data_IF_924058917292
#
_entry.id   IF_924058917292
#
_cell.length_a   1.000
_cell.length_b   1.000
_cell.length_c   1.000
_cell.angle_alpha   90.00
_cell.angle_beta   90.00
_cell.angle_gamma   90.00
#
_symmetry.space_group_name_H-M   'P 1'
#
loop_
_entity.id
_entity.type
_entity.pdbx_description
1 polymer ?
#
# COMPACT_ATOMS: atom_id res chain seq x y z
N UNK A 1 -49.61 31.03 19.19
CA UNK A 1 -49.65 29.71 18.42
C UNK A 1 -48.31 29.59 17.79
N UNK A 2 -47.16 28.49 18.15
CA UNK A 2 -46.20 28.31 17.99
C UNK A 2 -45.46 27.81 16.44
N UNK A 3 -44.77 29.13 15.70
CA UNK A 3 -43.86 28.51 14.69
C UNK A 3 -42.69 28.22 14.68
N UNK A 4 -41.94 27.32 15.17
CA UNK A 4 -40.35 27.56 15.56
C UNK A 4 -39.83 26.64 14.25
N UNK A 5 -39.12 28.52 13.39
CA UNK A 5 -38.49 27.71 12.50
C UNK A 5 -36.97 27.18 12.42
N UNK A 6 -36.81 26.42 12.55
CA UNK A 6 -35.68 25.01 12.52
C UNK A 6 -34.88 25.56 11.43
N UNK A 7 -33.44 25.63 12.06
CA UNK A 7 -32.49 25.71 11.51
C UNK A 7 -31.69 25.00 10.18
N UNK A 8 -31.46 25.59 8.93
CA UNK A 8 -30.70 24.88 7.89
C UNK A 8 -29.84 23.80 8.80
N UNK A 9 -30.35 22.79 8.45
CA UNK A 9 -29.19 21.66 8.21
C UNK A 9 -28.84 21.62 6.88
N UNK A 10 -27.72 22.12 6.58
CA UNK A 10 -27.07 21.53 5.42
C UNK A 10 -26.30 20.87 5.42
N UNK A 11 -26.62 19.47 5.38
CA UNK A 11 -25.93 18.44 4.94
C UNK A 11 -25.04 18.58 3.96
N UNK A 12 -23.73 18.88 4.09
CA UNK A 12 -22.59 18.77 2.79
C UNK A 12 -22.14 17.36 2.78
N UNK A 13 -22.71 16.55 2.07
CA UNK A 13 -21.88 15.63 0.90
C UNK A 13 -20.98 15.14 0.72
N UNK A 14 -19.73 14.83 1.46
CA UNK A 14 -19.02 14.83 1.09
C UNK A 14 -18.66 13.61 -0.01
N UNK A 15 -19.01 13.91 -0.97
CA UNK A 15 -19.31 13.19 -2.37
C UNK A 15 -17.36 13.34 -3.14
N UNK A 16 -17.01 13.25 -3.72
CA UNK A 16 -16.56 13.08 -5.05
C UNK A 16 -15.07 13.70 -4.21
N UNK A 17 -14.15 12.72 -3.79
CA UNK A 17 -12.40 12.55 -4.20
C UNK A 17 -11.83 11.28 -4.23
N UNK A 18 -12.77 10.09 -3.93
CA UNK A 18 -12.43 8.55 -3.88
C UNK A 18 -12.81 7.56 -4.79
N UNK A 19 -13.29 8.61 -6.15
CA UNK A 19 -13.96 7.64 -7.51
C UNK A 19 -13.63 7.59 -8.22
N UNK A 20 -12.59 8.88 -8.67
CA UNK A 20 -11.68 8.72 -9.79
C UNK A 20 -10.54 7.86 -10.04
N UNK A 21 -10.03 7.56 -8.56
CA UNK A 21 -8.71 6.55 -8.58
C UNK A 21 -8.83 5.43 -8.94
N UNK A 22 -10.09 4.95 -8.52
CA UNK A 22 -10.55 3.52 -8.38
C UNK A 22 -10.54 3.10 -10.06
N UNK A 23 -11.12 3.88 -10.57
CA UNK A 23 -11.14 3.78 -12.18
C UNK A 23 -10.03 3.68 -13.20
N UNK A 24 -9.03 4.33 -12.62
CA UNK A 24 -7.84 5.06 -13.38
C UNK A 24 -7.00 3.62 -13.50
N UNK A 25 -6.62 3.69 -12.40
CA UNK A 25 -5.51 2.92 -12.37
C UNK A 25 -5.82 1.35 -12.94
N UNK A 26 -6.39 0.52 -12.74
CA UNK A 26 -6.51 -1.10 -13.48
C UNK A 26 -7.28 -0.55 -15.03
N UNK A 27 -7.40 0.48 -15.52
CA UNK A 27 -7.31 0.71 -17.15
C UNK A 27 -5.83 0.84 -17.27
N UNK A 28 -5.04 1.27 -17.01
CA UNK A 28 -3.99 1.51 -17.01
C UNK A 28 -2.98 0.12 -17.22
N UNK A 29 -3.47 -0.81 -15.90
CA UNK A 29 -2.98 -2.27 -15.75
C UNK A 29 -3.35 -3.05 -17.16
N UNK A 30 -4.48 -2.80 -18.02
CA UNK A 30 -4.90 -3.61 -18.90
C UNK A 30 -3.92 -2.79 -20.50
N UNK A 31 -3.05 -1.99 -20.52
CA UNK A 31 -2.55 -1.23 -21.35
C UNK A 31 -1.35 -2.22 -20.84
N UNK A 32 -0.69 -2.50 -20.16
CA UNK A 32 0.09 -3.08 -20.04
C UNK A 32 0.30 -5.16 -20.26
N UNK A 33 -1.00 -5.37 -19.87
CA UNK A 33 -1.56 -6.75 -19.86
C UNK A 33 -1.17 -6.61 -21.54
N UNK A 34 -1.29 -6.11 -22.67
CA UNK A 34 -1.84 -6.29 -23.88
C UNK A 34 -0.02 -6.85 -24.52
N UNK A 35 1.38 -6.52 -24.11
CA UNK A 35 2.24 -6.65 -24.13
C UNK A 35 2.85 -8.00 -24.16
N UNK A 36 3.34 -9.18 -25.31
CA UNK A 36 3.99 -9.94 -25.48
C UNK A 36 4.91 -10.84 -24.14
N UNK A 37 5.75 -9.61 -23.75
CA UNK A 37 6.43 -9.86 -22.53
C UNK A 37 5.57 -9.69 -20.80
N UNK A 38 6.73 -10.15 -20.47
CA UNK A 38 6.00 -9.96 -18.80
C UNK A 38 6.12 -8.79 -18.41
N UNK A 39 5.01 -8.10 -17.95
CA UNK A 39 4.31 -7.12 -17.73
C UNK A 39 4.28 -7.03 -16.48
N UNK A 40 5.32 -5.24 -16.43
CA UNK A 40 5.49 -5.44 -14.91
C UNK A 40 4.19 -4.79 -13.75
N UNK A 41 3.60 -4.32 -14.59
CA UNK A 41 2.04 -4.03 -13.82
C UNK A 41 1.12 -4.62 -15.00
N UNK A 42 0.01 -5.84 -13.59
CA UNK A 42 -1.17 -5.63 -14.18
C UNK A 42 -2.70 -5.63 -13.46
N UNK A 43 -3.95 -5.76 -13.95
CA UNK A 43 -5.53 -5.48 -13.26
C UNK A 43 -5.30 -5.93 -11.89
N UNK A 44 -4.58 -7.62 -11.93
CA UNK A 44 -4.77 -8.50 -10.73
C UNK A 44 -3.48 -7.82 -9.91
N UNK A 45 -2.22 -7.46 -10.24
CA UNK A 45 -1.41 -6.59 -9.34
C UNK A 45 -2.03 -5.63 -8.80
N UNK A 46 -2.56 -4.48 -9.49
CA UNK A 46 -3.29 -3.56 -8.95
C UNK A 46 -4.36 -3.92 -7.82
N UNK A 47 -5.07 -4.76 -7.72
CA UNK A 47 -5.81 -5.21 -6.56
C UNK A 47 -5.33 -5.85 -5.62
N UNK A 48 -4.41 -6.62 -5.71
CA UNK A 48 -3.69 -7.01 -4.49
C UNK A 48 -2.57 -6.07 -4.07
N UNK A 49 -2.00 -5.05 -4.83
CA UNK A 49 -1.35 -4.00 -3.80
C UNK A 49 -2.55 -3.15 -3.06
N UNK A 50 -3.88 -3.09 -3.13
CA UNK A 50 -4.73 -2.17 -2.58
C UNK A 50 -5.66 -2.82 -2.05
N UNK A 51 -5.06 -3.93 -1.55
CA UNK A 51 -5.90 -5.23 -0.64
C UNK A 51 -5.36 -4.51 0.77
N UNK A 52 -6.01 -5.09 1.62
CA UNK A 52 -5.67 -4.94 3.31
C UNK A 52 -4.96 -6.05 3.59
N UNK A 53 -3.61 -6.66 3.95
CA UNK A 53 -3.54 -7.95 4.37
C UNK A 53 -4.16 -8.37 6.10
N UNK A 54 -4.73 -9.59 6.21
CA UNK A 54 -5.72 -9.72 7.31
C UNK A 54 -5.02 -10.41 8.01
N UNK A 55 -5.20 -10.43 9.14
CA UNK A 55 -4.69 -10.80 10.44
C UNK A 55 -5.48 -11.99 11.49
N UNK A 56 -4.81 -13.23 10.84
CA UNK A 56 -5.07 -13.98 11.22
C UNK A 56 -4.78 -14.91 12.04
N UNK A 57 -5.16 -14.69 13.71
CA UNK A 57 -4.33 -14.78 15.18
C UNK A 57 -4.72 -16.60 15.30
N UNK A 58 -5.58 -17.21 14.69
CA UNK A 58 -5.64 -18.98 14.85
C UNK A 58 -5.34 -19.70 14.04
N UNK A 59 -4.49 -19.01 12.88
CA UNK A 59 -3.41 -19.86 12.27
C UNK A 59 -2.21 -20.15 13.04
N UNK A 60 -1.41 -20.83 12.51
CA UNK A 60 -0.11 -21.26 12.88
C UNK A 60 0.83 -20.31 11.86
N UNK A 61 1.76 -19.61 12.76
CA UNK A 61 2.69 -18.60 12.77
C UNK A 61 4.10 -18.54 12.22
N UNK A 62 4.84 -18.43 11.54
CA UNK A 62 6.29 -18.53 11.47
C UNK A 62 7.10 -19.27 12.52
N UNK A 63 7.15 -19.10 13.82
CA UNK A 63 7.44 -18.99 14.85
C UNK A 63 6.49 -20.59 15.34
N UNK A 64 5.91 -21.00 14.97
CA UNK A 64 5.61 -22.57 15.01
C UNK A 64 6.20 -23.68 14.62
N UNK A 65 7.66 -23.13 13.29
CA UNK A 65 8.09 -23.85 12.29
C UNK A 65 9.75 -23.76 13.06
N UNK A 66 9.55 -23.00 14.43
CA UNK A 66 11.18 -22.60 14.77
C UNK A 66 12.21 -21.46 14.13
N UNK A 67 11.22 -20.87 13.43
CA UNK A 67 12.32 -19.53 12.66
C UNK A 67 11.29 -18.14 13.11
N UNK A 68 12.45 -17.30 13.32
CA UNK A 68 12.10 -15.98 13.92
C UNK A 68 12.08 -15.35 12.19
N UNK A 69 11.00 -14.51 12.52
CA UNK A 69 10.86 -13.42 11.47
C UNK A 69 11.67 -12.34 11.21
N UNK A 70 12.58 -11.86 10.02
CA UNK A 70 13.86 -10.97 10.21
C UNK A 70 13.12 -9.39 10.07
N UNK A 71 12.96 -8.75 10.35
CA UNK A 71 12.49 -7.16 9.91
C UNK A 71 12.68 -6.72 8.46
N UNK A 72 11.91 -6.18 7.53
CA UNK A 72 12.47 -6.25 6.75
C UNK A 72 13.58 -4.79 6.37
N UNK A 73 13.36 -3.84 7.53
CA UNK A 73 14.31 -2.88 7.59
C UNK A 73 16.21 -3.52 7.37
N UNK A 74 15.90 -4.26 7.89
CA UNK A 74 17.53 -5.60 8.01
C UNK A 74 18.28 -5.65 6.43
N UNK A 75 17.21 -6.32 5.87
CA UNK A 75 17.59 -6.80 4.53
C UNK A 75 16.90 -6.02 3.22
N UNK A 76 16.33 -4.70 3.26
CA UNK A 76 15.74 -3.60 2.27
C UNK A 76 16.99 -3.54 1.57
N UNK A 77 18.10 -3.21 2.13
CA UNK A 77 19.29 -2.92 1.85
C UNK A 77 19.92 -3.54 0.20
N UNK A 78 20.16 -4.69 1.00
CA UNK A 78 20.55 -6.03 0.21
C UNK A 78 19.98 -5.93 -1.39
N UNK A 79 18.55 -5.88 -1.75
CA UNK A 79 17.55 -5.67 -2.68
C UNK A 79 17.73 -4.51 -3.39
N UNK A 80 17.62 -3.30 -2.25
CA UNK A 80 17.48 -1.76 -3.35
C UNK A 80 18.88 -1.40 -3.75
N UNK A 81 19.69 -2.08 -3.24
CA UNK A 81 21.29 -1.60 -3.32
C UNK A 81 21.54 -1.44 -5.04
N UNK A 82 21.06 -1.98 -5.88
CA UNK A 82 21.32 -1.87 -7.29
C UNK A 82 20.85 -0.95 -7.81
N UNK A 83 19.03 -0.47 -7.45
CA UNK A 83 18.48 0.65 -7.63
C UNK A 83 18.97 2.46 -7.53
N UNK A 84 19.82 2.21 -6.67
CA UNK A 84 20.85 3.18 -6.07
C UNK A 84 21.49 4.32 -6.69
N UNK A 85 21.36 5.32 -6.92
CA UNK A 85 22.61 6.19 -7.95
C UNK A 85 24.13 5.99 -7.10
N UNK A 86 25.04 6.07 -8.31
CA UNK A 86 26.20 6.10 -7.46
C UNK A 86 26.85 6.90 -6.26
N UNK A 87 26.01 7.81 -6.04
CA UNK A 87 26.36 9.02 -4.97
C UNK A 87 26.05 8.72 -3.51
N UNK A 88 24.77 7.34 -3.93
CA UNK A 88 23.94 6.77 -2.76
C UNK A 88 24.39 5.60 -2.32
N UNK A 89 25.49 4.70 -3.22
CA UNK A 89 25.40 3.30 -3.08
C UNK A 89 26.31 2.69 -1.93
N UNK A 90 27.31 3.79 -1.78
CA UNK A 90 28.19 3.62 -0.24
C UNK A 90 27.55 4.09 1.04
N UNK A 91 25.94 5.01 1.36
CA UNK A 91 25.23 5.02 1.89
C UNK A 91 24.95 3.91 3.44
N UNK A 92 25.13 4.18 4.03
CA UNK A 92 24.45 3.02 5.37
C UNK A 92 23.10 2.86 5.28
N UNK A 93 23.17 2.36 6.15
CA UNK A 93 21.86 1.73 6.38
C UNK A 93 21.16 2.43 7.73
N UNK A 94 21.79 3.09 8.65
CA UNK A 94 21.41 3.67 9.57
C UNK A 94 21.00 5.34 9.26
N UNK A 95 21.33 5.88 7.71
CA UNK A 95 21.05 6.43 7.61
C UNK A 95 19.58 7.01 7.13
N UNK A 96 19.22 5.87 7.28
CA UNK A 96 17.23 5.88 6.82
C UNK A 96 16.42 5.52 7.91
N UNK A 97 15.62 6.65 7.82
CA UNK A 97 15.03 6.03 9.17
C UNK A 97 13.77 5.51 9.03
N UNK A 98 13.38 4.18 9.78
CA UNK A 98 12.37 3.01 9.55
C UNK A 98 11.24 3.63 9.32
N UNK A 99 10.61 2.57 8.90
CA UNK A 99 9.27 3.23 8.16
C UNK A 99 8.45 3.01 9.64
N UNK A 100 7.46 4.26 9.37
CA UNK A 100 6.08 3.81 10.27
C UNK A 100 4.93 2.60 10.51
N UNK A 101 5.34 1.96 11.96
CA UNK A 101 4.44 0.72 12.07
C UNK A 101 3.15 1.52 12.87
N UNK A 102 2.31 0.53 12.16
CA UNK A 102 0.39 0.81 12.50
C UNK A 102 0.53 -0.98 13.21
N UNK A 103 0.24 -0.88 14.39
CA UNK A 103 0.14 -2.16 15.20
C UNK A 103 -0.90 -2.93 14.77
N UNK A 104 -1.05 -3.74 14.96
CA UNK A 104 -1.68 -5.12 14.31
C UNK A 104 -2.44 -5.82 15.44
#
# INVERSE_FOLDING_TARGET
MAAAVHPRVVWAVPMSRRMGSQVIVPYRGRLFEMSPFEPWTTRDKVKRVHITDMTLPHLPGLEGLGIQATPLELKAIEVLRRHRTHRCLSSEIEGVKPAKIVPV
#
